data_IF_508530841102
#
_entry.id   IF_508530841102
#
_cell.length_a   1.000
_cell.length_b   1.000
_cell.length_c   1.000
_cell.angle_alpha   90.00
_cell.angle_beta   90.00
_cell.angle_gamma   90.00
#
_symmetry.space_group_name_H-M   'P 1'
#
loop_
_entity.id
_entity.type
_entity.pdbx_description
1 polymer ?
#
# COMPACT_ATOMS: atom_id res chain seq x y z
N UNK A 1 -25.14 -3.69 -0.64
CA UNK A 1 -24.73 -2.36 -1.31
C UNK A 1 -23.34 -2.29 -0.61
N UNK A 2 -22.09 -2.56 -1.16
CA UNK A 2 -21.23 -1.66 -0.57
C UNK A 2 -20.85 -0.85 -0.67
N UNK A 3 -21.31 -0.53 1.18
CA UNK A 3 -21.03 1.20 1.57
C UNK A 3 -19.44 1.41 0.72
N UNK A 4 -19.32 2.38 0.37
CA UNK A 4 -18.32 3.21 -0.66
C UNK A 4 -17.54 4.23 0.35
N UNK A 5 -17.53 3.40 1.74
CA UNK A 5 -16.15 4.18 2.28
C UNK A 5 -14.62 5.24 1.38
N UNK A 6 -15.59 5.70 0.83
CA UNK A 6 -14.47 6.68 0.09
C UNK A 6 -13.07 7.17 1.09
N UNK A 7 -11.89 6.42 1.10
CA UNK A 7 -10.65 6.63 1.96
C UNK A 7 -10.08 7.98 1.00
N UNK A 8 -9.01 8.72 2.07
CA UNK A 8 -8.23 9.96 1.16
C UNK A 8 -7.04 8.71 0.31
N UNK A 9 -6.97 7.56 0.93
CA UNK A 9 -5.85 7.02 0.26
C UNK A 9 -6.04 6.18 -1.14
N UNK A 10 -7.75 6.52 -1.46
CA UNK A 10 -7.94 5.96 -2.53
C UNK A 10 -7.34 6.13 -4.14
N UNK A 11 -7.00 7.95 -3.77
CA UNK A 11 -6.54 8.55 -4.54
C UNK A 11 -5.29 7.78 -5.05
N UNK A 12 -4.40 8.03 -3.64
CA UNK A 12 -2.78 7.39 -3.77
C UNK A 12 -2.55 5.81 -4.20
N UNK A 13 -3.74 4.77 -3.96
CA UNK A 13 -3.48 3.94 -5.18
C UNK A 13 -4.17 3.84 -5.96
N UNK A 14 -5.04 4.70 -6.48
CA UNK A 14 -4.84 4.75 -8.11
C UNK A 14 -3.65 5.60 -8.77
N UNK A 15 -3.12 6.67 -8.11
CA UNK A 15 -1.91 7.31 -8.88
C UNK A 15 -0.65 5.65 -8.67
N UNK A 16 -0.49 5.20 -7.77
CA UNK A 16 -0.26 3.68 -7.78
C UNK A 16 -0.20 2.44 -8.69
N UNK A 17 -1.36 2.37 -9.31
CA UNK A 17 -1.69 1.69 -10.10
C UNK A 17 -1.24 2.46 -11.35
N UNK A 18 -1.34 3.97 -12.18
CA UNK A 18 -1.10 4.62 -12.94
C UNK A 18 0.38 4.43 -12.81
N UNK A 19 0.70 4.36 -12.10
CA UNK A 19 3.00 4.75 -11.63
C UNK A 19 3.56 3.22 -11.72
N UNK A 20 3.15 2.20 -11.60
CA UNK A 20 3.75 0.92 -12.08
C UNK A 20 2.93 0.38 -13.50
N UNK A 21 1.90 0.95 -14.20
CA UNK A 21 2.11 1.11 -16.08
C UNK A 21 2.98 1.44 -16.50
N UNK A 22 3.75 2.52 -15.66
CA UNK A 22 4.90 3.05 -16.19
C UNK A 22 6.27 2.21 -16.49
N UNK A 23 7.63 3.16 -17.25
CA UNK A 23 8.66 2.36 -17.19
C UNK A 23 9.27 2.25 -16.18
N UNK A 24 8.90 3.51 -15.24
CA UNK A 24 9.68 3.25 -14.02
C UNK A 24 9.28 2.20 -12.93
N UNK A 25 7.80 2.58 -12.70
CA UNK A 25 6.76 1.52 -12.24
C UNK A 25 7.15 -0.10 -12.45
N UNK A 26 7.48 -0.48 -14.21
CA UNK A 26 7.99 -1.45 -14.49
C UNK A 26 8.95 -1.72 -13.86
N UNK A 27 9.84 -1.43 -13.92
CA UNK A 27 11.66 -1.31 -13.52
C UNK A 27 11.55 -2.13 -12.04
N UNK A 28 10.06 -1.29 -11.25
CA UNK A 28 10.30 -1.77 -9.88
C UNK A 28 9.73 -2.74 -10.01
N UNK A 29 9.01 -3.18 -10.54
CA UNK A 29 7.80 -4.32 -10.64
C UNK A 29 8.62 -5.88 -10.85
N UNK A 30 9.58 -5.76 -11.45
CA UNK A 30 10.43 -6.73 -12.09
C UNK A 30 11.65 -6.74 -11.22
N UNK A 31 12.17 -5.63 -10.37
CA UNK A 31 12.97 -5.58 -9.46
C UNK A 31 12.43 -6.15 -7.75
N UNK A 32 11.45 -6.43 -7.67
CA UNK A 32 10.96 -6.94 -6.74
C UNK A 32 9.69 -8.23 -6.45
N UNK A 33 8.72 -8.45 -7.70
CA UNK A 33 8.09 -9.33 -8.07
C UNK A 33 7.72 -9.94 -6.63
N UNK A 34 6.98 -9.15 -5.32
CA UNK A 34 6.18 -9.45 -4.51
C UNK A 34 4.68 -8.75 -4.50
N UNK A 35 3.50 -9.66 -3.97
CA UNK A 35 2.79 -9.08 -3.65
C UNK A 35 2.57 -8.59 -1.82
N UNK A 36 1.86 -7.51 -1.84
CA UNK A 36 1.41 -6.83 -0.96
C UNK A 36 -0.03 -6.77 -0.31
N UNK A 37 -0.56 -7.16 0.55
CA UNK A 37 -2.21 -6.50 0.99
C UNK A 37 -1.92 -5.46 1.71
N UNK A 38 -2.43 -4.58 1.44
CA UNK A 38 -3.12 -3.67 2.28
C UNK A 38 -4.25 -3.05 2.72
N UNK A 39 -4.18 -3.57 4.03
CA UNK A 39 -5.91 -3.27 4.78
C UNK A 39 -5.69 -1.73 5.41
N UNK A 40 -6.89 -0.69 4.89
CA UNK A 40 -6.96 0.75 5.39
C UNK A 40 -8.20 0.90 6.23
N UNK A 41 -8.25 0.91 7.41
CA UNK A 41 -9.17 1.41 8.14
C UNK A 41 -10.06 3.31 8.19
N UNK A 42 -10.80 3.26 8.20
CA UNK A 42 -11.31 4.62 8.13
C UNK A 42 -10.52 5.36 9.55
N UNK A 43 -11.15 4.71 10.39
CA UNK A 43 -10.61 5.18 11.29
C UNK A 43 -10.12 4.41 13.00
N UNK A 44 -10.21 3.23 12.98
CA UNK A 44 -9.55 2.45 13.69
C UNK A 44 -9.37 1.15 12.64
N UNK A 45 -7.91 0.65 12.81
CA UNK A 45 -7.76 -0.58 12.29
C UNK A 45 -8.23 -1.57 13.17
N UNK A 46 -8.66 -2.73 12.21
CA UNK A 46 -9.77 -3.75 12.71
C UNK A 46 -11.13 -3.76 12.53
N UNK A 47 -11.29 -2.37 12.33
CA UNK A 47 -12.98 -2.09 12.40
C UNK A 47 -12.92 -1.00 10.22
N UNK A 48 -14.34 -1.81 9.57
CA UNK A 48 -13.98 -1.64 8.19
C UNK A 48 -13.18 -1.01 7.15
N UNK A 49 -12.48 -2.59 7.13
CA UNK A 49 -10.90 -2.06 6.74
C UNK A 49 -11.52 -2.35 5.06
N UNK A 50 -11.05 -1.23 4.40
CA UNK A 50 -10.72 -1.87 2.77
C UNK A 50 -9.51 -2.16 2.60
N UNK A 51 -9.69 -3.55 1.79
CA UNK A 51 -8.33 -4.12 1.70
C UNK A 51 -8.00 -3.78 -0.25
N UNK A 52 -6.98 -3.42 -0.21
CA UNK A 52 -6.03 -3.39 -1.33
C UNK A 52 -4.98 -4.32 -1.93
N UNK A 53 -5.07 -5.10 -2.58
CA UNK A 53 -3.85 -5.90 -3.02
C UNK A 53 -3.16 -5.39 -4.19
N UNK A 54 -1.82 -5.17 -4.36
CA UNK A 54 -0.84 -4.43 -5.13
C UNK A 54 0.02 -6.00 -5.30
N UNK A 55 0.14 -6.48 -6.33
CA UNK A 55 0.43 -7.27 -7.10
C UNK A 55 1.92 -6.89 -8.03
N UNK A 56 3.00 -6.61 -7.00
CA UNK A 56 4.14 -6.18 -8.39
C UNK A 56 4.88 -7.69 -9.03
N UNK A 57 4.28 -8.52 -9.29
CA UNK A 57 4.53 -9.73 -9.85
C UNK A 57 3.54 -9.38 -11.30
N UNK A 58 2.64 -9.07 -11.34
CA UNK A 58 2.13 -8.17 -12.62
C UNK A 58 2.22 -6.25 -12.74
N UNK A 59 2.45 -6.01 -11.70
CA UNK A 59 2.29 -4.80 -12.19
C UNK A 59 0.26 -4.06 -11.65
N UNK A 60 0.32 -4.63 -11.06
CA UNK A 60 -1.59 -4.08 -10.75
C UNK A 60 -1.78 -4.19 -9.58
N UNK A 61 -2.45 -3.38 -9.43
CA UNK A 61 -3.45 -2.78 -7.83
C UNK A 61 -4.90 -2.64 -8.25
N UNK A 62 -4.87 -3.91 -7.12
CA UNK A 62 -6.93 -3.98 -7.21
C UNK A 62 -7.85 -3.99 -5.54
N UNK A 63 -8.79 -3.39 -5.73
CA UNK A 63 -9.62 -3.31 -4.34
C UNK A 63 -9.78 -4.69 -4.11
N UNK A 64 -9.86 -5.06 -3.02
CA UNK A 64 -10.06 -6.41 -2.76
C UNK A 64 -8.79 -7.53 -1.91
N UNK A 65 -9.03 -7.82 -1.48
CA UNK A 65 -8.27 -9.52 -0.78
C UNK A 65 -7.25 -10.09 -1.76
N UNK A 66 -6.27 -10.16 -1.79
CA UNK A 66 -5.35 -10.79 -2.63
C UNK A 66 -5.73 -12.48 -2.80
N UNK A 67 -6.37 -13.14 -4.39
CA UNK A 67 -6.82 -13.74 -4.43
C UNK A 67 -6.00 -15.01 -4.94
N UNK A 68 -4.44 -14.75 -5.22
CA UNK A 68 -3.40 -15.63 -5.43
C UNK A 68 -3.03 -16.66 -4.64
N UNK A 69 -3.74 -16.76 -3.10
CA UNK A 69 -2.80 -17.30 -1.62
C UNK A 69 -2.13 -16.56 -0.93
N UNK A 70 -1.30 -16.70 -0.62
CA UNK A 70 -0.73 -15.43 0.72
C UNK A 70 -0.13 -14.47 -0.19
N UNK A 71 -0.40 -13.00 0.43
CA UNK A 71 0.62 -12.34 0.30
C UNK A 71 1.84 -12.17 1.06
N UNK A 72 2.83 -11.87 0.52
CA UNK A 72 3.99 -11.55 0.62
C UNK A 72 4.23 -10.93 2.07
N UNK A 73 3.67 -9.58 1.97
CA UNK A 73 3.35 -8.89 3.53
C UNK A 73 1.81 -8.24 3.27
N UNK A 74 1.59 -8.40 4.54
CA UNK A 74 0.27 -7.45 4.76
C UNK A 74 0.65 -6.21 5.82
N UNK A 75 0.01 -5.09 5.23
CA UNK A 75 0.03 -3.72 6.03
C UNK A 75 -1.35 -3.18 6.75
N UNK A 76 -1.48 -2.68 7.84
CA UNK A 76 -2.49 -2.62 8.07
C UNK A 76 -2.08 -0.81 8.84
N UNK A 77 -3.01 -0.08 7.70
CA UNK A 77 -3.33 1.55 8.45
C UNK A 77 -4.76 1.98 9.08
N UNK A 78 -4.43 3.09 9.66
CA UNK A 78 -5.29 4.11 9.56
C UNK A 78 -5.38 4.88 7.93
N UNK A 79 -6.40 5.38 7.96
CA UNK A 79 -6.35 6.14 6.11
C UNK A 79 -5.66 7.42 6.79
N UNK A 80 -5.58 8.16 7.41
CA UNK A 80 -4.78 9.77 7.87
C UNK A 80 -3.47 8.92 7.76
N UNK A 81 -2.56 7.94 8.17
CA UNK A 81 -1.60 6.96 8.78
C UNK A 81 -0.68 7.25 7.44
N UNK A 82 -1.91 6.16 6.63
CA UNK A 82 -1.27 5.72 5.13
C UNK A 82 -1.03 6.61 4.16
N UNK A 83 -1.70 7.80 4.32
CA UNK A 83 -1.64 8.91 3.52
C UNK A 83 -0.29 9.97 3.81
N UNK A 84 0.12 9.87 5.03
CA UNK A 84 1.62 10.51 5.57
C UNK A 84 2.50 9.97 5.11
N UNK A 85 2.19 8.59 5.32
CA UNK A 85 3.54 7.29 4.66
C UNK A 85 3.85 7.47 3.23
N UNK A 86 2.83 7.24 2.79
CA UNK A 86 3.07 7.06 1.36
C UNK A 86 3.58 8.88 0.81
N UNK A 87 2.57 9.94 1.55
CA UNK A 87 3.48 11.22 0.90
C UNK A 87 4.93 11.28 1.62
N UNK A 88 5.38 10.55 2.44
CA UNK A 88 6.58 10.49 2.89
C UNK A 88 6.61 11.58 4.37
N UNK A 89 5.76 12.12 4.76
CA UNK A 89 5.41 12.87 5.62
C UNK A 89 5.56 12.25 7.01
N UNK A 90 5.46 10.94 6.99
CA UNK A 90 6.01 10.12 7.87
C UNK A 90 6.89 8.86 8.11
N UNK A 91 7.98 8.68 8.43
CA UNK A 91 8.74 7.65 7.71
C UNK A 91 8.53 6.46 8.58
N UNK A 92 7.97 5.38 7.59
CA UNK A 92 7.12 3.89 8.06
C UNK A 92 7.85 3.04 9.06
N UNK A 93 9.33 3.24 8.95
CA UNK A 93 9.58 2.41 10.28
C UNK A 93 9.24 3.04 11.74
N UNK A 94 8.82 4.28 11.80
CA UNK A 94 8.34 5.12 12.82
C UNK A 94 6.99 5.14 12.87
N UNK A 95 5.96 5.03 12.05
CA UNK A 95 4.80 4.80 11.67
C UNK A 95 4.60 3.00 12.39
N UNK A 96 5.21 2.41 12.50
CA UNK A 96 5.54 0.99 12.90
C UNK A 96 5.63 0.87 14.29
N UNK A 97 6.62 1.38 14.69
CA UNK A 97 7.54 1.64 15.71
C UNK A 97 6.12 2.13 17.14
N UNK A 98 5.82 3.50 16.64
CA UNK A 98 4.49 4.16 17.20
C UNK A 98 3.05 3.07 16.87
N UNK A 99 3.27 1.62 16.41
CA UNK A 99 1.63 1.18 16.22
C UNK A 99 0.48 2.01 15.57
N UNK A 100 1.15 2.46 14.30
CA UNK A 100 0.50 3.22 13.74
C UNK A 100 -0.02 2.52 12.06
N UNK A 101 1.36 1.47 11.82
CA UNK A 101 1.01 0.70 10.99
C UNK A 101 1.63 -0.85 11.67
N UNK A 102 1.01 -1.54 11.32
CA UNK A 102 1.09 -3.32 11.47
C UNK A 102 1.30 -3.98 10.39
N UNK A 103 2.48 -4.76 10.35
CA UNK A 103 3.08 -5.63 9.16
C UNK A 103 2.60 -6.89 9.91
N UNK A 104 1.95 -7.68 8.58
CA UNK A 104 2.46 -9.16 9.09
C UNK A 104 2.80 -9.83 7.45
N UNK A 105 3.34 -11.30 7.48
CA UNK A 105 3.94 -11.87 6.54
C UNK A 105 6.04 -11.79 6.85
N UNK A 106 6.24 -11.22 5.68
CA UNK A 106 7.89 -11.20 5.53
C UNK A 106 8.27 -9.49 6.05
N UNK A 107 9.13 -9.77 6.84
CA UNK A 107 9.35 -8.63 7.25
C UNK A 107 10.48 -8.01 6.47
N UNK A 108 11.17 -8.95 5.68
CA UNK A 108 12.04 -8.90 4.75
C UNK A 108 11.36 -7.94 2.97
N UNK A 109 10.22 -8.66 3.07
CA UNK A 109 9.04 -7.90 1.84
C UNK A 109 8.49 -6.49 2.48
N UNK A 110 8.60 -6.23 3.64
CA UNK A 110 8.09 -5.49 4.12
C UNK A 110 8.83 -4.34 4.28
N UNK A 111 10.59 -4.31 4.31
CA UNK A 111 11.45 -3.20 4.29
C UNK A 111 11.37 -3.33 2.59
N UNK A 112 11.25 -4.02 1.69
CA UNK A 112 10.71 -3.45 0.38
C UNK A 112 9.98 -2.24 -0.25
N UNK A 113 8.83 -2.39 0.92
CA UNK A 113 7.56 -1.56 -0.22
C UNK A 113 8.62 0.29 0.41
N UNK A 114 8.85 0.54 -0.49
CA UNK A 114 9.39 2.10 -0.42
C UNK A 114 8.70 3.16 -1.28
N UNK A 115 8.80 4.28 -0.90
CA UNK A 115 8.07 5.29 -1.46
C UNK A 115 8.30 5.33 -2.73
N UNK A 116 9.01 4.74 -3.38
CA UNK A 116 9.26 4.35 -5.03
C UNK A 116 8.44 3.71 -5.54
N UNK A 117 7.52 2.86 -4.34
CA UNK A 117 6.01 2.24 -5.29
C UNK A 117 5.10 3.39 -5.42
N UNK A 118 5.05 4.47 -5.10
CA UNK A 118 4.68 5.18 -5.48
C UNK A 118 5.25 6.43 -6.21
N UNK A 119 4.14 7.29 -7.11
CA UNK A 119 4.71 8.27 -8.51
C UNK A 119 5.38 9.24 -7.47
N UNK A 120 6.76 9.74 -7.55
CA UNK A 120 7.24 10.85 -6.63
C UNK A 120 6.81 11.64 -6.90
N UNK A 121 6.37 12.97 -5.61
CA UNK A 121 5.65 13.78 -5.62
C UNK A 121 6.35 14.64 -6.65
N UNK A 122 5.95 15.49 -7.47
CA UNK A 122 6.33 16.32 -8.59
C UNK A 122 6.70 17.50 -7.26
N UNK A 123 7.54 18.02 -7.47
CA UNK A 123 7.72 19.55 -6.74
C UNK A 123 6.68 20.45 -7.68
N UNK A 124 5.50 20.48 -6.97
CA UNK A 124 5.07 22.04 -6.68
C UNK A 124 5.67 22.85 -6.03
#
# INVERSE_FOLDING_TARGET
MADSTQLKSDALLEQMKQHLSTDAGKAVVKKLGLVYQINIAPKKMGFDEVTYTVDLKKGEVTKGSYEGGKPDATFTFKDDDFVKVATGKMNPQIAFMRGLMKVKGSLSAAQKFTPDLFPKPSKM
#
